data_IF_680063514673
#
_entry.id   IF_680063514673
#
_cell.length_a   1.000
_cell.length_b   1.000
_cell.length_c   1.000
_cell.angle_alpha   90.00
_cell.angle_beta   90.00
_cell.angle_gamma   90.00
#
_symmetry.space_group_name_H-M   'P 1'
#
loop_
_entity.id
_entity.type
_entity.pdbx_description
1 polymer ?
#
# COMPACT_ATOMS: atom_id res chain seq x y z
N UNK A 1 14.55 27.99 -3.67
CA UNK A 1 13.14 27.46 -2.62
C UNK A 1 13.86 26.27 -2.36
N UNK A 2 13.29 25.98 -1.49
CA UNK A 2 13.39 25.03 -1.01
C UNK A 2 12.95 23.46 -1.54
N UNK A 3 14.08 22.74 -1.94
CA UNK A 3 14.22 21.05 -1.81
C UNK A 3 13.75 20.22 -0.96
N UNK A 4 13.51 20.42 0.33
CA UNK A 4 13.55 19.58 1.24
C UNK A 4 12.41 19.17 1.28
N UNK A 5 11.52 19.54 0.36
CA UNK A 5 10.02 18.59 0.20
C UNK A 5 10.03 17.51 -0.54
N UNK A 6 11.45 17.12 -1.19
CA UNK A 6 11.70 15.84 -2.20
C UNK A 6 12.27 14.67 -0.74
N UNK A 7 12.61 15.43 0.34
CA UNK A 7 13.18 14.43 1.59
C UNK A 7 12.24 13.95 2.40
N UNK A 8 12.45 12.52 2.16
CA UNK A 8 11.62 11.92 2.90
C UNK A 8 11.85 11.19 4.11
N UNK A 9 11.74 11.42 5.66
CA UNK A 9 12.80 11.72 6.93
C UNK A 9 12.49 10.05 7.10
N UNK A 10 13.47 9.46 8.03
CA UNK A 10 13.32 7.65 8.69
C UNK A 10 12.07 7.91 8.90
N UNK A 11 11.60 8.50 10.59
CA UNK A 11 10.45 8.62 10.65
C UNK A 11 9.06 8.65 9.49
N UNK A 12 9.34 9.43 8.37
CA UNK A 12 7.99 9.03 8.09
C UNK A 12 8.20 7.66 7.00
N UNK A 13 9.25 7.52 6.87
CA UNK A 13 9.53 5.89 6.03
C UNK A 13 8.52 4.84 7.00
N UNK A 14 9.28 5.12 8.20
CA UNK A 14 8.57 3.86 9.53
C UNK A 14 7.24 3.90 9.27
N UNK A 15 6.58 5.24 9.89
CA UNK A 15 5.27 5.14 9.75
C UNK A 15 4.54 5.33 8.21
N UNK A 16 4.72 5.13 7.54
CA UNK A 16 4.18 4.84 6.00
C UNK A 16 4.43 2.83 6.23
N UNK A 17 5.54 2.41 6.54
CA UNK A 17 5.36 0.88 7.01
C UNK A 17 4.55 0.59 7.38
N UNK A 18 3.95 0.72 8.16
CA UNK A 18 3.09 0.39 9.36
C UNK A 18 1.71 0.66 9.00
N UNK A 19 1.92 1.73 8.16
CA UNK A 19 0.09 2.25 8.00
C UNK A 19 -0.40 0.66 7.24
N UNK A 20 -1.74 0.72 7.50
CA UNK A 20 -2.38 -0.33 7.31
C UNK A 20 -2.97 0.17 5.38
N UNK A 21 -2.53 -0.96 4.99
CA UNK A 21 -2.88 -1.07 3.48
C UNK A 21 -4.24 -1.49 3.16
N UNK A 22 -4.90 -2.16 3.76
CA UNK A 22 -6.43 -2.56 3.50
C UNK A 22 -7.17 -0.85 3.74
N UNK A 23 -6.67 -0.51 5.08
CA UNK A 23 -7.62 0.60 5.23
C UNK A 23 -6.93 1.89 3.97
N UNK A 24 -6.10 1.91 3.60
CA UNK A 24 -5.72 3.18 2.61
C UNK A 24 -6.35 2.53 0.88
N UNK A 25 -6.48 1.71 0.93
CA UNK A 25 -6.47 0.88 -0.67
C UNK A 25 -8.44 1.08 -0.49
N UNK A 26 -9.34 0.87 0.91
CA UNK A 26 -10.49 1.07 0.68
C UNK A 26 -10.72 2.58 0.33
N UNK A 27 -9.97 3.38 1.03
CA UNK A 27 -10.29 4.89 1.20
C UNK A 27 -10.42 5.21 -0.64
N UNK A 28 -9.06 4.92 -0.82
CA UNK A 28 -8.72 5.51 -2.09
C UNK A 28 -8.70 4.85 -3.10
N UNK A 29 -8.63 3.52 -3.01
CA UNK A 29 -8.79 2.86 -4.85
C UNK A 29 -9.47 1.73 -4.67
N UNK A 30 -10.63 1.88 -3.98
CA UNK A 30 -11.64 0.71 -3.86
C UNK A 30 -12.12 0.52 -4.88
N UNK A 31 -12.23 0.91 -5.90
CA UNK A 31 -13.00 0.58 -7.22
C UNK A 31 -11.95 -0.65 -7.91
N UNK A 32 -10.22 0.02 -7.24
CA UNK A 32 -9.74 -1.34 -7.71
C UNK A 32 -9.68 -2.34 -7.18
N UNK A 33 -10.03 -2.95 -5.77
CA UNK A 33 -10.33 -3.93 -5.34
C UNK A 33 -12.08 -4.77 -5.04
N UNK A 34 -11.90 -5.87 -4.50
CA UNK A 34 -12.74 -6.49 -4.74
C UNK A 34 -12.89 -6.90 -2.83
N UNK A 35 -13.88 -6.97 -2.43
CA UNK A 35 -14.08 -7.68 -1.01
C UNK A 35 -14.24 -8.91 -0.83
N UNK A 36 -12.88 -9.64 0.24
CA UNK A 36 -13.17 -11.13 0.26
C UNK A 36 -13.48 -11.31 1.67
N UNK A 37 -14.78 -11.64 2.13
CA UNK A 37 -15.27 -11.65 3.13
C UNK A 37 -15.29 -10.53 4.06
N UNK A 38 -15.12 -10.07 5.37
CA UNK A 38 -15.06 -8.94 5.96
C UNK A 38 -13.95 -8.57 6.31
N UNK A 39 -12.37 -9.22 6.07
CA UNK A 39 -11.49 -8.56 6.87
C UNK A 39 -10.04 -8.99 5.38
N UNK A 40 -10.29 -8.74 4.15
CA UNK A 40 -9.72 -9.26 3.20
C UNK A 40 -10.15 -8.17 1.48
N UNK A 41 -9.03 -7.53 1.24
CA UNK A 41 -9.10 -7.11 -0.20
C UNK A 41 -8.55 -7.89 -1.43
N UNK A 42 -8.71 -8.12 -2.52
CA UNK A 42 -8.09 -9.04 -3.71
C UNK A 42 -8.30 -7.65 -4.65
N UNK A 43 -6.95 -7.93 -5.71
CA UNK A 43 -6.61 -7.16 -6.73
C UNK A 43 -7.69 -7.46 -7.91
N UNK A 44 -8.71 -6.49 -8.12
CA UNK A 44 -9.00 -6.78 -9.67
C UNK A 44 -8.41 -7.09 -10.54
N UNK A 45 -7.22 -6.78 -11.19
CA UNK A 45 -6.66 -6.68 -12.39
C UNK A 45 -5.37 -8.04 -11.97
N UNK A 46 -5.36 -8.30 -10.65
CA UNK A 46 -4.42 -9.65 -10.47
C UNK A 46 -5.20 -9.92 -9.19
N UNK A 47 -5.76 -10.94 -8.89
CA UNK A 47 -6.57 -11.57 -8.59
C UNK A 47 -5.82 -12.91 -7.52
N UNK A 48 -4.74 -12.45 -7.50
CA UNK A 48 -3.56 -13.59 -6.53
C UNK A 48 -3.28 -12.78 -5.49
N UNK A 49 -3.48 -11.43 -5.54
CA UNK A 49 -2.85 -10.55 -4.57
C UNK A 49 -3.79 -10.22 -3.58
N UNK A 50 -3.54 -10.41 -2.53
CA UNK A 50 -4.65 -10.23 -1.26
C UNK A 50 -4.00 -9.22 0.06
N UNK A 51 -4.51 -8.47 0.62
CA UNK A 51 -4.56 -7.58 1.52
C UNK A 51 -5.26 -8.00 2.81
N UNK A 52 -5.05 -7.94 3.89
CA UNK A 52 -5.66 -8.10 4.97
C UNK A 52 -5.44 -7.18 5.57
N UNK A 53 -6.68 -7.40 6.23
CA UNK A 53 -6.67 -5.99 7.85
C UNK A 53 -6.13 -5.86 8.33
N UNK A 54 -6.05 -5.01 8.60
CA UNK A 54 -4.75 -4.78 9.78
C UNK A 54 -3.66 -5.23 10.08
N UNK A 55 -2.73 -5.82 7.98
CA UNK A 55 -1.65 -6.15 7.85
C UNK A 55 -1.10 -4.78 7.44
N UNK A 56 -0.44 -4.44 7.55
CA UNK A 56 0.49 -3.32 6.89
C UNK A 56 1.13 -4.19 5.53
N UNK A 57 0.81 -4.46 4.75
CA UNK A 57 1.25 -5.43 3.81
C UNK A 57 0.13 -5.99 2.72
N UNK A 58 1.12 -6.53 1.69
CA UNK A 58 0.07 -7.49 0.88
C UNK A 58 1.23 -8.66 1.03
N UNK A 59 0.35 -10.13 0.08
CA UNK A 59 0.92 -11.40 -0.22
C UNK A 59 0.34 -11.48 -1.82
N UNK A 60 0.92 -12.09 -2.40
CA UNK A 60 0.89 -12.40 -3.90
C UNK A 60 0.80 -14.12 -3.56
N UNK A 61 0.01 -15.00 -4.19
CA UNK A 61 -0.18 -16.04 -3.98
C UNK A 61 0.40 -16.66 -5.38
N UNK A 62 0.31 -16.00 -6.41
CA UNK A 62 0.36 -16.98 -8.05
C UNK A 62 2.69 -17.35 -7.77
N UNK A 63 3.00 -16.35 -6.97
CA UNK A 63 4.49 -16.54 -6.67
C UNK A 63 5.04 -16.41 -5.73
N UNK A 64 4.34 -16.63 -4.65
CA UNK A 64 4.77 -16.47 -3.31
C UNK A 64 5.05 -15.42 -2.63
N UNK A 65 5.08 -13.90 -3.64
CA UNK A 65 5.85 -12.86 -3.08
C UNK A 65 5.13 -11.92 -1.69
N UNK A 66 5.76 -11.24 -0.95
CA UNK A 66 5.08 -10.40 -0.02
C UNK A 66 5.75 -9.28 0.00
N UNK A 67 5.11 -8.36 0.63
CA UNK A 67 5.95 -6.99 0.90
C UNK A 67 4.76 -5.59 1.90
N UNK A 68 5.46 -4.55 2.11
CA UNK A 68 4.81 -3.77 3.06
C UNK A 68 4.18 -2.78 2.27
N UNK A 69 3.62 -1.84 2.92
CA UNK A 69 2.78 -1.15 2.54
C UNK A 69 2.90 -0.17 1.26
N UNK A 70 4.39 0.15 1.61
CA UNK A 70 5.29 0.99 0.58
C UNK A 70 5.61 0.15 -0.61
N UNK A 71 5.80 -0.95 -0.68
CA UNK A 71 6.38 -1.68 -1.34
C UNK A 71 5.10 -2.06 -2.84
N UNK A 72 3.84 -2.09 -1.92
CA UNK A 72 2.19 -2.82 -2.88
C UNK A 72 2.44 -1.13 -3.71
N UNK A 73 2.56 0.06 -3.34
CA UNK A 73 1.91 1.09 -3.87
C UNK A 73 3.16 1.35 -5.18
N UNK A 74 3.85 1.19 -4.86
CA UNK A 74 5.08 1.21 -5.97
C UNK A 74 5.42 0.03 -7.18
N UNK A 75 5.13 -0.80 -6.41
CA UNK A 75 5.06 -2.23 -7.18
C UNK A 75 3.59 -2.59 -8.34
N UNK A 76 2.44 -2.58 -7.80
CA UNK A 76 1.34 -2.49 -8.39
C UNK A 76 0.71 -1.06 -8.82
N UNK A 77 0.70 -0.23 -8.24
CA UNK A 77 -0.05 0.73 -8.18
C UNK A 77 0.84 2.12 -8.72
N UNK A 78 2.26 1.84 -9.23
CA UNK A 78 3.01 2.88 -9.85
C UNK A 78 3.78 4.10 -9.52
N UNK A 79 3.11 4.10 -7.54
CA UNK A 79 3.49 5.45 -6.94
C UNK A 79 5.04 4.96 -7.05
N UNK A 80 5.67 6.34 -7.00
CA UNK A 80 7.20 6.67 -6.59
C UNK A 80 7.41 6.15 -5.36
N UNK A 81 8.46 6.11 -5.00
CA UNK A 81 8.74 5.72 -3.17
C UNK A 81 8.60 7.13 -2.16
N UNK A 82 8.54 8.29 -3.08
CA UNK A 82 7.90 9.71 -2.55
C UNK A 82 6.80 9.81 -1.92
N UNK A 83 5.86 9.31 -3.36
CA UNK A 83 4.57 9.48 -3.19
C UNK A 83 3.98 8.05 -2.58
N UNK A 84 4.67 7.21 -2.54
CA UNK A 84 3.63 6.10 -1.77
C UNK A 84 4.12 6.50 -0.20
N UNK A 85 5.25 6.94 0.12
CA UNK A 85 5.65 7.39 1.49
C UNK A 85 4.30 8.55 1.86
N UNK A 86 4.80 9.66 1.02
CA UNK A 86 3.64 11.05 1.34
C UNK A 86 1.81 10.12 1.20
N UNK A 87 1.88 9.42 0.80
CA UNK A 87 -0.11 9.03 0.77
C UNK A 87 -0.06 7.64 1.96
N UNK A 88 0.59 7.11 2.27
CA UNK A 88 0.18 6.78 3.63
C UNK A 88 0.51 7.09 4.54
N UNK A 89 1.35 8.31 4.95
CA UNK A 89 1.43 8.89 6.06
C UNK A 89 0.22 9.79 6.31
N UNK A 90 0.04 10.28 5.10
CA UNK A 90 -1.47 11.54 4.82
C UNK A 90 -2.50 10.76 5.80
N UNK A 91 -2.50 9.25 5.21
CA UNK A 91 -4.03 9.12 5.17
C UNK A 91 -4.09 9.24 6.65
#
# INVERSE_FOLDING_TARGET
>A
MDTHIDIVTKEEIRAARVTGLYEYLEACHHDDFKNVGTTMLCMKSKDSIYIKKGVPGFSDFSDGSHGNSIDFLKAHLGYSFKEAVAALVSS
#
